data_IF_218859416282
#
_entry.id   IF_218859416282
#
_cell.length_a   1.000
_cell.length_b   1.000
_cell.length_c   1.000
_cell.angle_alpha   90.00
_cell.angle_beta   90.00
_cell.angle_gamma   90.00
#
_symmetry.space_group_name_H-M   'P 1'
#
loop_
_entity.id
_entity.type
_entity.pdbx_description
1 polymer ?
#
# COMPACT_ATOMS: atom_id res chain seq x y z
N UNK A 1 -17.56 31.96 2.09
CA UNK A 1 -16.28 31.21 3.32
C UNK A 1 -15.93 30.44 1.93
N UNK A 2 -14.26 30.89 1.52
CA UNK A 2 -13.82 30.33 0.34
C UNK A 2 -13.75 28.65 1.20
N UNK A 3 -13.86 28.07 0.07
CA UNK A 3 -13.31 26.74 0.14
C UNK A 3 -11.66 26.68 -0.53
N UNK A 4 -10.90 25.94 0.07
CA UNK A 4 -9.86 25.88 -0.61
C UNK A 4 -10.15 24.77 -1.75
N UNK A 5 -10.29 25.04 -3.35
CA UNK A 5 -10.12 24.08 -4.35
C UNK A 5 -8.33 23.62 -4.35
N UNK A 6 -8.58 22.37 -4.00
CA UNK A 6 -7.41 22.09 -4.55
C UNK A 6 -7.07 21.84 -6.20
N UNK A 7 -6.20 22.93 -6.39
CA UNK A 7 -5.85 22.87 -7.64
C UNK A 7 -5.53 22.16 -8.28
N UNK A 8 -6.52 21.09 -8.95
CA UNK A 8 -5.92 20.50 -10.02
C UNK A 8 -4.65 20.61 -10.98
N UNK A 9 -3.79 21.27 -10.84
CA UNK A 9 -2.94 21.16 -11.78
C UNK A 9 -2.82 19.96 -12.80
N UNK A 10 -2.95 20.48 -13.89
CA UNK A 10 -2.72 18.90 -14.68
C UNK A 10 -1.16 19.40 -15.21
N UNK A 11 -0.45 18.43 -14.68
CA UNK A 11 0.80 18.87 -14.94
C UNK A 11 1.85 17.31 -14.81
N UNK A 12 1.80 16.19 -15.28
CA UNK A 12 2.55 15.15 -15.59
C UNK A 12 3.06 14.62 -14.58
N UNK A 13 4.17 13.30 -14.60
CA UNK A 13 4.32 12.68 -13.84
C UNK A 13 5.73 13.54 -13.01
N UNK A 14 5.56 12.95 -11.50
CA UNK A 14 6.35 13.75 -10.59
C UNK A 14 7.73 14.09 -10.97
N UNK A 15 8.48 15.11 -10.01
CA UNK A 15 10.01 14.88 -10.45
C UNK A 15 10.27 13.74 -10.20
N UNK A 16 11.50 13.34 -10.92
CA UNK A 16 12.29 12.40 -10.42
C UNK A 16 13.77 12.66 -9.12
N UNK A 17 13.67 11.96 -8.34
CA UNK A 17 14.53 12.14 -7.49
C UNK A 17 16.48 11.46 -7.84
N UNK A 18 16.72 12.24 -7.80
CA UNK A 18 18.11 12.06 -7.94
C UNK A 18 18.84 11.38 -6.50
N UNK A 19 19.37 10.44 -6.65
CA UNK A 19 19.78 9.48 -5.77
C UNK A 19 21.31 9.22 -6.18
N UNK A 20 22.14 9.43 -4.75
CA UNK A 20 23.49 8.96 -4.80
C UNK A 20 23.63 7.18 -4.29
N UNK A 21 24.71 6.37 -4.85
CA UNK A 21 24.70 4.94 -4.63
C UNK A 21 25.17 4.76 -3.17
N UNK A 22 24.97 5.69 -2.51
CA UNK A 22 25.33 5.58 -0.68
C UNK A 22 23.82 5.85 -0.66
N UNK A 23 23.07 6.35 -0.81
CA UNK A 23 21.91 6.98 -0.18
C UNK A 23 20.94 5.58 -0.17
N UNK A 24 20.33 5.89 1.21
CA UNK A 24 19.41 5.02 1.13
C UNK A 24 17.90 5.52 -0.11
N UNK A 25 16.44 4.65 -0.58
CA UNK A 25 15.74 5.62 -0.71
C UNK A 25 14.99 6.28 0.29
N UNK A 26 14.90 6.04 1.48
CA UNK A 26 14.10 6.49 2.78
C UNK A 26 14.89 7.86 2.73
N UNK A 27 16.57 8.15 2.73
CA UNK A 27 16.85 9.14 3.07
C UNK A 27 16.66 10.18 1.88
N UNK A 28 16.44 9.90 0.56
CA UNK A 28 16.11 10.69 -0.99
C UNK A 28 14.57 11.40 -0.69
N UNK A 29 13.54 10.21 -0.07
CA UNK A 29 12.35 10.70 0.20
C UNK A 29 12.23 11.63 1.01
N UNK A 30 12.95 11.69 2.41
CA UNK A 30 13.18 12.88 3.25
C UNK A 30 13.76 14.25 3.05
N UNK A 31 15.05 14.16 2.30
CA UNK A 31 15.87 15.04 1.68
C UNK A 31 15.32 15.88 0.63
N UNK A 32 13.78 14.98 0.03
CA UNK A 32 13.10 15.85 -1.07
C UNK A 32 11.71 15.88 -0.27
N UNK A 33 11.98 16.12 0.99
CA UNK A 33 10.65 16.06 2.09
C UNK A 33 9.04 16.18 1.30
N UNK A 34 9.11 14.97 0.66
CA UNK A 34 7.77 14.18 -0.10
C UNK A 34 6.61 14.38 1.20
N UNK A 35 5.63 14.59 0.16
CA UNK A 35 4.16 15.02 1.19
C UNK A 35 3.84 13.18 1.73
N UNK A 36 3.26 13.23 2.31
CA UNK A 36 2.52 11.46 2.70
C UNK A 36 1.83 11.02 1.68
N UNK A 37 0.98 11.99 1.28
CA UNK A 37 0.36 11.83 -0.44
C UNK A 37 1.03 11.39 -1.68
N UNK A 38 2.02 12.19 -1.58
CA UNK A 38 2.88 11.67 -3.20
C UNK A 38 4.00 10.59 -2.09
N UNK A 39 4.18 10.35 -1.34
CA UNK A 39 5.12 9.26 -0.84
C UNK A 39 4.35 8.05 -1.23
N UNK A 40 2.63 8.01 -0.36
CA UNK A 40 1.83 6.92 -0.97
C UNK A 40 1.66 6.38 -2.54
N UNK A 41 1.51 7.81 -3.29
CA UNK A 41 1.14 7.07 -4.77
C UNK A 41 2.43 6.59 -5.45
N UNK A 42 3.56 7.39 -4.94
CA UNK A 42 5.34 6.68 -5.60
C UNK A 42 5.28 5.47 -5.02
N UNK A 43 4.40 4.89 -3.90
CA UNK A 43 4.61 3.74 -3.36
C UNK A 43 3.74 2.53 -4.23
N UNK A 44 2.68 3.00 -4.27
CA UNK A 44 1.63 2.38 -5.31
C UNK A 44 1.89 2.30 -6.50
N UNK A 45 2.44 3.38 -7.08
CA UNK A 45 3.11 2.86 -8.39
C UNK A 45 4.41 2.57 -8.84
N UNK A 46 5.37 1.88 -8.03
CA UNK A 46 6.24 1.16 -7.91
C UNK A 46 6.03 -0.02 -7.65
N UNK A 47 4.72 -0.29 -6.59
CA UNK A 47 4.51 -1.64 -6.19
C UNK A 47 3.03 -2.31 -7.46
N UNK A 48 2.43 -1.34 -8.04
CA UNK A 48 1.57 -1.90 -8.92
C UNK A 48 2.69 -2.31 -10.15
N UNK A 49 3.69 -1.72 -10.39
CA UNK A 49 4.66 -2.34 -11.83
C UNK A 49 5.26 -3.30 -11.20
N UNK A 50 5.40 -4.06 -9.81
CA UNK A 50 6.09 -4.96 -9.68
C UNK A 50 4.91 -6.03 -9.50
N UNK A 51 3.67 -5.79 -9.68
CA UNK A 51 2.96 -6.87 -10.02
C UNK A 51 2.71 -7.75 -11.67
N UNK A 52 3.67 -7.15 -12.41
CA UNK A 52 3.17 -7.37 -13.92
C UNK A 52 1.81 -6.97 -14.60
N UNK A 53 1.16 -6.38 -13.96
CA UNK A 53 -0.33 -6.18 -14.30
C UNK A 53 -0.59 -4.59 -14.11
N UNK A 54 0.33 -3.70 -13.94
CA UNK A 54 0.20 -2.11 -13.07
C UNK A 54 -0.42 -1.43 -14.07
N UNK A 55 -0.82 -1.74 -15.23
CA UNK A 55 -2.06 -1.06 -16.26
C UNK A 55 -3.57 -1.03 -15.70
N UNK A 56 -3.70 -2.06 -14.83
CA UNK A 56 -5.14 -2.18 -14.38
C UNK A 56 -5.52 -1.02 -12.81
N UNK A 57 -6.16 -0.22 -13.08
CA UNK A 57 -6.34 0.44 -11.88
C UNK A 57 -7.30 -0.03 -10.62
N UNK A 58 -7.50 -0.99 -10.72
CA UNK A 58 -7.56 -1.79 -9.47
C UNK A 58 -6.76 -2.36 -8.75
N UNK A 59 -5.47 -2.74 -9.38
CA UNK A 59 -4.38 -2.97 -8.57
C UNK A 59 -3.86 -1.97 -7.89
N UNK A 60 -3.84 -0.95 -8.51
CA UNK A 60 -3.49 0.57 -7.42
C UNK A 60 -4.17 0.51 -6.31
N UNK A 61 -5.52 0.46 -6.96
CA UNK A 61 -6.20 1.17 -5.34
C UNK A 61 -5.89 -0.18 -4.38
N UNK A 62 -6.20 -1.18 -4.74
CA UNK A 62 -5.98 -2.46 -3.93
C UNK A 62 -4.75 -2.76 -2.86
N UNK A 63 -3.25 -1.93 -3.97
CA UNK A 63 -2.60 -1.65 -2.81
C UNK A 63 -2.29 -0.81 -2.12
N UNK A 64 -2.99 0.64 -2.46
CA UNK A 64 -3.34 1.56 -1.97
C UNK A 64 -3.93 1.59 -0.41
N UNK A 65 -5.06 1.00 -0.43
CA UNK A 65 -6.07 0.49 1.02
C UNK A 65 -5.34 -0.54 1.91
N UNK A 66 -4.63 -1.63 0.67
CA UNK A 66 -3.50 -2.59 1.53
C UNK A 66 -2.30 -1.62 2.54
N UNK A 67 -2.16 -0.77 1.93
CA UNK A 67 -0.96 -0.05 2.53
C UNK A 67 -1.62 1.21 3.98
N UNK A 68 -2.55 1.85 3.63
CA UNK A 68 -3.57 2.18 4.45
C UNK A 68 -4.41 1.42 5.43
N UNK A 69 -4.29 -0.07 5.49
CA UNK A 69 -5.00 -0.79 6.36
C UNK A 69 -3.87 -0.90 7.57
N UNK A 70 -2.65 -1.14 7.43
CA UNK A 70 -1.65 -1.19 8.17
C UNK A 70 -1.00 -0.05 8.96
N UNK A 71 -1.18 1.34 8.36
CA UNK A 71 -1.11 2.55 8.91
C UNK A 71 -2.06 2.45 9.99
N UNK A 72 -3.49 2.58 9.72
CA UNK A 72 -4.45 2.78 10.80
C UNK A 72 -4.97 1.48 11.02
N UNK A 73 -4.11 0.64 11.15
CA UNK A 73 -4.30 -0.31 12.64
C UNK A 73 -3.12 -0.20 12.96
N UNK A 74 -1.41 0.32 12.79
CA UNK A 74 -1.09 1.13 13.76
C UNK A 74 -1.00 2.10 14.44
N UNK A 75 -1.95 2.99 13.89
CA UNK A 75 -2.37 4.08 14.85
C UNK A 75 -3.05 4.04 15.81
N UNK A 76 -3.93 2.73 15.96
CA UNK A 76 -4.36 1.85 17.00
C UNK A 76 -4.21 0.94 17.79
N UNK A 77 -3.06 0.45 17.37
CA UNK A 77 -2.15 -0.97 18.16
C UNK A 77 -0.64 -0.54 18.03
N UNK A 78 -0.49 -0.45 19.41
CA UNK A 78 1.23 -0.78 19.31
C UNK A 78 1.52 -1.67 19.27
N UNK A 79 1.42 -3.13 19.11
CA UNK A 79 1.41 -4.49 18.50
C UNK A 79 1.69 -4.09 16.72
N UNK A 80 0.68 -3.80 16.24
CA UNK A 80 0.44 -3.20 14.96
C UNK A 80 1.58 -2.28 14.51
N UNK A 81 1.58 -1.56 15.37
CA UNK A 81 2.96 0.16 15.17
C UNK A 81 4.11 -0.55 15.12
N UNK A 82 4.26 -1.54 16.16
CA UNK A 82 5.81 -2.53 16.29
C UNK A 82 6.15 -3.26 14.81
N UNK A 83 4.70 -3.78 14.27
CA UNK A 83 5.17 -4.39 13.38
C UNK A 83 5.23 -3.88 11.89
N UNK A 84 4.34 -3.38 11.89
CA UNK A 84 4.10 -1.98 10.37
C UNK A 84 4.96 -0.90 10.29
N UNK A 85 5.41 -0.37 11.60
CA UNK A 85 5.75 1.40 11.72
C UNK A 85 5.17 2.15 11.96
N UNK A 86 4.83 3.45 12.20
CA UNK A 86 4.20 4.47 12.10
C UNK A 86 4.03 5.13 10.95
N UNK A 87 2.51 5.68 10.87
CA UNK A 87 2.10 6.66 9.72
C UNK A 87 2.79 6.06 8.72
N UNK A 88 2.34 6.83 7.23
CA UNK A 88 2.43 6.70 6.07
C UNK A 88 4.10 6.25 5.57
N UNK A 89 4.94 7.02 6.55
CA UNK A 89 6.57 6.79 6.01
C UNK A 89 7.19 5.57 6.91
N UNK A 90 7.10 5.73 8.15
CA UNK A 90 6.60 4.38 9.02
C UNK A 90 6.96 2.84 8.53
N UNK A 91 5.55 3.15 7.63
CA UNK A 91 5.04 1.66 7.57
C UNK A 91 5.61 1.56 5.56
N UNK A 92 5.93 2.58 4.87
CA UNK A 92 6.96 2.10 3.34
C UNK A 92 8.16 1.60 3.84
N UNK A 93 9.00 2.33 4.74
CA UNK A 93 10.05 2.18 4.83
C UNK A 93 10.26 1.14 5.97
N UNK A 94 9.45 0.45 7.05
CA UNK A 94 9.56 -0.76 7.37
C UNK A 94 10.28 -2.06 6.98
N UNK A 95 11.50 -2.02 7.52
CA UNK A 95 12.33 -3.51 7.01
C UNK A 95 11.52 -4.54 7.11
N UNK A 96 11.55 -4.93 5.27
CA UNK A 96 10.98 -6.14 5.08
C UNK A 96 9.24 -5.73 4.71
N UNK A 97 8.95 -4.83 4.72
CA UNK A 97 7.68 -4.01 3.61
C UNK A 97 8.56 -3.56 2.18
N UNK A 98 7.25 -4.13 1.71
CA UNK A 98 7.65 -2.88 -0.20
C UNK A 98 8.93 -3.20 -0.34
N UNK A 99 9.85 -4.52 -0.48
CA UNK A 99 11.61 -4.42 -0.66
C UNK A 99 11.49 -4.35 -2.09
N UNK A 100 10.50 -4.34 -3.41
CA UNK A 100 10.38 -4.46 -4.48
C UNK A 100 10.57 -3.04 -4.72
N UNK A 101 9.20 -1.63 -4.22
CA UNK A 101 9.49 -0.26 -4.29
C UNK A 101 10.82 0.93 -3.36
N UNK A 102 11.20 -0.25 -2.53
CA UNK A 102 12.08 0.53 -1.17
C UNK A 102 13.56 -0.18 -1.51
N UNK A 103 13.96 -1.06 -1.95
CA UNK A 103 15.52 -1.66 -1.69
C UNK A 103 16.63 -0.95 -2.70
N UNK A 104 17.50 -0.65 -2.41
CA UNK A 104 18.29 0.19 -3.17
C UNK A 104 18.91 -0.79 -3.98
N UNK A 105 18.85 -2.05 -4.85
CA UNK A 105 19.07 -2.38 -5.54
C UNK A 105 17.86 -3.33 -6.39
N UNK A 106 16.71 -3.20 -6.14
CA UNK A 106 14.99 -2.92 -6.78
C UNK A 106 15.01 -2.41 -8.08
N UNK A 107 15.03 -2.90 -9.05
CA UNK A 107 14.69 -2.22 -10.38
C UNK A 107 13.39 -0.97 -9.98
N UNK A 108 12.34 -1.87 -9.13
CA UNK A 108 11.31 -0.73 -8.73
C UNK A 108 11.72 0.31 -8.03
N UNK A 109 12.43 0.26 -7.31
CA UNK A 109 13.13 1.62 -6.37
C UNK A 109 13.33 2.61 -7.56
N UNK A 110 14.17 2.75 -8.37
CA UNK A 110 13.81 3.39 -9.82
C UNK A 110 12.77 4.11 -10.07
N UNK A 111 11.61 3.42 -10.14
CA UNK A 111 10.23 4.11 -10.71
C UNK A 111 9.68 4.67 -9.40
N UNK A 112 9.90 4.15 -7.77
CA UNK A 112 9.70 4.64 -6.61
C UNK A 112 10.07 6.50 -7.22
N UNK A 113 11.27 6.73 -7.02
CA UNK A 113 12.23 7.79 -7.32
C UNK A 113 11.87 8.34 -8.51
N UNK A 114 11.20 7.70 -9.48
CA UNK A 114 11.34 8.74 -10.88
C UNK A 114 10.36 7.68 -11.67
N UNK A 115 8.64 8.22 -10.98
CA UNK A 115 7.53 7.62 -11.62
C UNK A 115 7.73 8.35 -13.38
N UNK A 116 7.58 7.40 -14.29
CA UNK A 116 7.69 8.35 -15.92
C UNK A 116 6.97 7.98 -16.85
N UNK A 117 5.58 7.19 -16.55
CA UNK A 117 4.07 6.54 -17.21
C UNK A 117 3.69 7.95 -16.63
N UNK A 118 2.98 8.98 -17.44
CA UNK A 118 1.51 9.58 -17.18
C UNK A 118 0.55 9.36 -16.68
N UNK A 119 0.06 7.88 -17.16
CA UNK A 119 -1.20 7.21 -16.88
C UNK A 119 -1.21 6.48 -16.02
N UNK A 120 -0.12 5.64 -15.66
CA UNK A 120 0.38 5.10 -14.45
C UNK A 120 0.03 6.10 -13.15
N UNK A 121 1.14 6.97 -13.39
CA UNK A 121 1.17 7.73 -12.12
C UNK A 121 -0.12 8.56 -11.42
N UNK A 122 -0.76 8.74 -12.44
CA UNK A 122 -2.40 9.25 -11.93
C UNK A 122 -3.03 8.16 -11.85
N UNK A 123 -3.32 7.04 -12.23
CA UNK A 123 -3.85 6.00 -11.08
C UNK A 123 -3.29 5.82 -10.04
N UNK A 124 -1.88 5.80 -9.74
CA UNK A 124 -1.30 5.40 -8.04
C UNK A 124 -1.96 7.00 -7.47
N UNK A 125 -2.03 8.07 -7.80
CA UNK A 125 -2.49 9.31 -7.07
C UNK A 125 -3.84 9.09 -6.89
N UNK A 126 -4.58 8.78 -7.53
CA UNK A 126 -6.02 8.72 -7.39
C UNK A 126 -6.48 7.65 -6.02
N UNK A 127 -5.88 6.12 -6.20
CA UNK A 127 -5.88 4.97 -5.70
C UNK A 127 -5.23 5.83 -4.14
N UNK A 128 -3.84 6.22 -4.57
CA UNK A 128 -3.36 7.17 -2.96
C UNK A 128 -4.61 7.97 -1.88
N UNK A 129 -5.45 8.86 -2.92
CA UNK A 129 -6.01 9.59 -2.54
C UNK A 129 -6.92 9.04 -2.18
N UNK A 130 -8.29 8.46 -2.61
CA UNK A 130 -9.36 7.44 -2.23
C UNK A 130 -8.65 6.49 -0.81
N UNK A 131 -7.65 5.83 -0.96
CA UNK A 131 -7.31 5.35 0.39
C UNK A 131 -6.76 6.18 1.34
N UNK A 132 -6.44 7.14 1.40
CA UNK A 132 -6.45 8.39 2.55
C UNK A 132 -7.22 8.55 3.23
N UNK A 133 -8.32 8.95 2.29
CA UNK A 133 -9.46 9.54 2.62
C UNK A 133 -10.03 8.38 3.28
N UNK A 134 -10.30 7.27 3.13
CA UNK A 134 -10.75 6.06 4.10
C UNK A 134 -11.70 5.77 4.16
N UNK A 135 -12.80 6.29 2.99
CA UNK A 135 -14.02 6.78 3.12
C UNK A 135 -14.56 4.93 2.05
N UNK A 136 -15.51 4.45 2.46
CA UNK A 136 -15.37 3.11 2.04
C UNK A 136 -14.53 2.16 1.67
N UNK A 137 -13.72 1.95 2.73
CA UNK A 137 -12.31 0.53 2.68
C UNK A 137 -13.52 -1.21 2.28
N UNK A 138 -12.44 -1.51 0.82
CA UNK A 138 -13.30 -2.56 0.80
C UNK A 138 -13.15 -3.37 1.28
N UNK A 139 -11.76 -3.67 1.96
CA UNK A 139 -11.38 -4.72 2.84
C UNK A 139 -12.19 -4.57 4.04
N UNK A 140 -13.27 -4.32 4.49
CA UNK A 140 -14.06 -4.09 6.45
C UNK A 140 -15.17 -4.81 5.70
N UNK A 141 -14.75 -6.62 6.11
CA UNK A 141 -16.18 -7.16 5.68
C UNK A 141 -16.61 -7.74 6.98
N UNK A 142 -15.82 -8.09 8.22
CA UNK A 142 -15.98 -8.83 9.24
C UNK A 142 -16.76 -8.08 10.69
N UNK A 143 -17.58 -8.36 11.48
CA UNK A 143 -18.31 -7.64 12.05
C UNK A 143 -17.57 -6.71 13.27
N UNK A 144 -15.89 -7.46 13.32
CA UNK A 144 -15.26 -6.30 14.34
C UNK A 144 -14.59 -5.42 13.60
N UNK A 145 -14.27 -5.77 12.33
CA UNK A 145 -13.67 -4.33 11.16
C UNK A 145 -14.71 -3.49 11.15
N UNK A 146 -16.02 -3.33 10.91
CA UNK A 146 -16.87 -2.71 11.38
C UNK A 146 -17.37 -1.95 12.35
N UNK A 147 -17.42 -2.97 13.40
CA UNK A 147 -17.34 -1.83 14.78
C UNK A 147 -16.34 -1.27 14.53
N UNK A 148 -15.17 -1.37 14.34
CA UNK A 148 -13.85 -0.67 14.74
C UNK A 148 -13.50 -0.06 13.90
N UNK A 149 -14.06 0.55 12.47
CA UNK A 149 -13.67 1.13 11.51
C UNK A 149 -12.60 0.54 10.60
N UNK A 150 -12.23 -0.67 10.89
CA UNK A 150 -10.47 -0.75 11.07
C UNK A 150 -10.46 -2.24 9.95
N UNK A 151 -9.96 -2.60 8.95
CA UNK A 151 -9.34 -3.56 8.73
C UNK A 151 -8.10 -4.86 8.62
N UNK A 152 -8.34 -6.13 8.96
CA UNK A 152 -7.51 -6.73 9.49
C UNK A 152 -6.51 -7.09 8.08
N UNK A 153 -7.48 -6.98 6.79
CA UNK A 153 -6.51 -7.33 5.70
C UNK A 153 -5.04 -6.19 5.79
N UNK A 154 -4.11 -6.79 5.88
CA UNK A 154 -2.62 -6.13 6.23
C UNK A 154 -1.82 -6.97 5.66
N UNK A 155 -1.94 -7.77 4.54
CA UNK A 155 -0.78 -9.08 3.39
C UNK A 155 -1.10 -8.81 2.51
N UNK A 156 -0.55 -8.86 1.40
CA UNK A 156 -0.80 -9.25 0.34
C UNK A 156 0.58 -9.83 -0.47
N UNK A 157 0.37 -10.42 -1.50
CA UNK A 157 0.98 -10.76 -2.57
C UNK A 157 0.93 -11.11 -4.08
N UNK A 158 1.76 -10.91 -4.82
CA UNK A 158 1.44 -10.98 -6.47
C UNK A 158 2.28 -11.73 -6.98
N UNK A 159 1.08 -12.59 -7.35
CA UNK A 159 1.18 -13.98 -7.88
C UNK A 159 1.99 -13.83 -9.36
N UNK A 160 1.50 -12.71 -10.14
CA UNK A 160 2.50 -12.52 -11.55
C UNK A 160 3.74 -11.74 -11.18
N UNK A 161 4.53 -12.00 -10.09
CA UNK A 161 5.61 -10.53 -10.38
C UNK A 161 6.48 -11.28 -10.73
N UNK A 162 7.96 -10.70 -11.33
CA UNK A 162 8.92 -11.11 -11.62
C UNK A 162 9.40 -12.21 -10.20
N UNK A 163 9.19 -10.95 -8.95
CA UNK A 163 10.14 -11.72 -8.31
C UNK A 163 9.04 -12.68 -7.16
N UNK A 164 8.07 -13.20 -7.76
CA UNK A 164 7.32 -14.10 -7.13
C UNK A 164 7.93 -16.01 -7.26
N UNK A 165 8.02 -16.44 -6.12
CA UNK A 165 8.38 -17.58 -6.43
C UNK A 165 7.20 -18.77 -6.20
N UNK A 166 6.47 -18.22 -7.09
CA UNK A 166 5.25 -18.93 -6.93
C UNK A 166 3.97 -18.43 -7.27
N UNK A 167 2.73 -19.25 -7.04
CA UNK A 167 1.51 -18.69 -7.15
C UNK A 167 0.75 -17.99 -5.92
N UNK A 168 1.47 -19.15 -4.70
CA UNK A 168 1.17 -19.30 -3.46
C UNK A 168 1.90 -17.72 -2.63
N UNK A 169 1.83 -17.09 -1.34
CA UNK A 169 2.27 -16.42 -0.66
C UNK A 169 3.60 -17.49 0.26
N UNK A 170 4.74 -17.72 0.39
CA UNK A 170 5.37 -18.59 1.24
C UNK A 170 4.92 -18.57 3.07
N UNK A 171 3.91 -17.63 3.16
CA UNK A 171 3.91 -17.69 4.75
C UNK A 171 2.01 -18.11 4.10
N UNK A 172 0.95 -18.54 3.06
CA UNK A 172 0.02 -19.24 3.50
C UNK A 172 0.00 -20.18 3.99
N UNK A 173 -1.49 -20.80 4.59
CA UNK A 173 -1.29 -21.95 5.44
C UNK A 173 -0.71 -21.91 6.97
N UNK A 174 0.08 -20.87 7.46
CA UNK A 174 1.41 -20.60 8.48
C UNK A 174 -0.43 -20.31 9.59
N UNK A 175 -0.96 -20.35 9.69
CA UNK A 175 -2.51 -19.84 10.70
C UNK A 175 -2.72 -18.39 11.15
N UNK A 176 -1.65 -17.94 10.95
CA UNK A 176 -1.87 -16.33 11.62
C UNK A 176 -2.37 -15.65 10.21
N UNK A 177 -2.58 -15.94 9.15
CA UNK A 177 -3.13 -15.45 8.04
C UNK A 177 -4.23 -15.92 7.57
N UNK A 178 -5.44 -15.26 6.86
CA UNK A 178 -6.00 -16.23 6.07
C UNK A 178 -6.71 -15.33 5.00
N UNK A 179 -6.53 -16.28 3.58
CA UNK A 179 -6.40 -16.11 2.36
C UNK A 179 -8.17 -15.29 2.36
N UNK A 180 -8.27 -14.16 1.88
CA UNK A 180 -9.61 -13.82 1.79
C UNK A 180 -10.41 -13.74 0.24
N UNK A 181 -9.52 -14.30 -1.14
CA UNK A 181 -10.66 -14.67 -2.17
C UNK A 181 -10.31 -13.42 -3.12
N UNK A 182 -11.55 -13.18 -3.89
CA UNK A 182 -11.12 -11.86 -4.48
C UNK A 182 -12.09 -10.62 -3.77
N UNK A 183 -11.48 -9.63 -4.58
CA UNK A 183 -11.87 -8.68 -3.38
C UNK A 183 -12.96 -7.61 -4.94
N UNK A 184 -13.87 -6.79 -4.13
CA UNK A 184 -14.98 -6.20 -4.51
C UNK A 184 -14.52 -4.43 -4.34
N UNK A 185 -13.81 -3.63 -5.19
CA UNK A 185 -13.50 -2.64 -5.13
C UNK A 185 -14.48 -1.60 -5.88
N UNK A 186 -15.14 -1.16 -5.03
CA UNK A 186 -16.71 -0.69 -5.56
C UNK A 186 -17.63 -1.36 -6.08
N UNK A 187 -17.80 -1.66 -7.49
CA UNK A 187 -18.63 -2.32 -8.44
C UNK A 187 -17.78 -3.53 -9.14
N UNK A 188 -16.51 -3.27 -9.12
CA UNK A 188 -15.60 -4.25 -9.93
C UNK A 188 -14.96 -5.10 -9.02
N UNK A 189 -14.42 -6.65 -9.87
CA UNK A 189 -14.33 -7.57 -8.89
C UNK A 189 -12.55 -7.72 -9.45
N UNK A 190 -11.18 -7.28 -8.56
CA UNK A 190 -10.44 -7.77 -8.83
C UNK A 190 -10.47 -9.37 -8.63
N UNK A 191 -9.64 -10.02 -9.67
CA UNK A 191 -9.47 -11.49 -9.22
C UNK A 191 -8.07 -11.63 -8.65
N UNK A 192 -7.95 -12.84 -7.65
CA UNK A 192 -7.00 -13.17 -6.75
C UNK A 192 -6.14 -13.67 -7.16
N UNK A 193 -5.91 -13.72 -8.27
CA UNK A 193 -4.49 -14.01 -9.51
C UNK A 193 -3.62 -12.78 -9.79
N UNK A 194 -4.08 -11.53 -9.45
CA UNK A 194 -3.79 -9.90 -9.96
C UNK A 194 -3.04 -9.97 -8.38
N UNK A 195 -3.95 -10.34 -7.58
CA UNK A 195 -3.34 -9.51 -5.83
C UNK A 195 -4.20 -10.47 -4.91
N UNK A 196 -3.06 -11.68 -4.34
CA UNK A 196 -3.78 -12.21 -3.00
C UNK A 196 -3.54 -11.30 -1.90
N UNK A 197 -4.39 -11.14 -1.23
CA UNK A 197 -4.83 -10.40 -0.14
C UNK A 197 -4.73 -11.73 1.47
N UNK A 198 -5.05 -11.02 2.59
CA UNK A 198 -4.59 -11.90 3.49
C UNK A 198 -4.77 -10.79 4.94
N UNK A 199 -6.11 -11.45 5.57
CA UNK A 199 -6.66 -10.92 6.83
C UNK A 199 -5.74 -11.54 8.02
N UNK A 200 -5.68 -11.00 9.13
CA UNK A 200 -4.92 -11.43 10.29
C UNK A 200 -6.53 -12.48 10.80
N UNK A 201 -6.35 -13.33 11.19
CA UNK A 201 -6.91 -14.26 11.76
C UNK A 201 -7.35 -14.06 12.73
N UNK A 202 -6.83 -13.14 13.80
CA UNK A 202 -7.18 -12.65 15.01
C UNK A 202 -6.97 -10.86 15.18
N UNK A 203 -7.83 -10.06 15.19
CA UNK A 203 -7.63 -8.64 16.30
C UNK A 203 -6.22 -8.54 17.09
N UNK A 204 -5.29 -7.77 16.46
CA UNK A 204 -4.21 -7.33 17.52
C UNK A 204 -4.76 -7.55 19.29
N UNK A 205 -4.05 -8.17 20.05
CA UNK A 205 -4.20 -8.51 21.20
C UNK A 205 -4.47 -7.07 21.92
N UNK A 206 -3.71 -5.80 21.89
CA UNK A 206 -3.78 -4.85 22.50
C UNK A 206 -5.05 -4.03 21.65
N UNK A 207 -6.08 -4.89 21.08
CA UNK A 207 -7.21 -4.44 20.82
C UNK A 207 -8.83 -5.02 20.80
N UNK A 208 -8.46 -6.17 21.72
CA UNK A 208 -9.31 -6.68 22.43
C UNK A 208 -9.93 -5.95 23.25
N UNK A 209 -11.21 -5.81 23.65
CA UNK A 209 -12.11 -5.58 24.98
C UNK A 209 -11.54 -6.23 25.75
N UNK A 210 -11.38 -5.19 27.10
CA UNK A 210 -10.94 -5.57 28.01
C UNK A 210 -11.59 -6.66 28.69
N UNK A 211 -11.60 -7.60 29.09
CA UNK A 211 -12.57 -8.84 29.43
C UNK A 211 -12.85 -8.47 30.66
#
# INVERSE_FOLDING_TARGET
MMVPVLCADGAGAPRCLARDPSDTVEYVAAKAKLSPAELLARLVYAEALSTGIGDDPLVHEAIAWGVMNRVRLAERSESAKRSYGSGIRGVVFKKGQFNPAVSPRSPFSKDFLCPKERALWQMAVEAAGKAMAGERNPFIQTPWEQDNGLSLVVNFYYPKSIQADGIHAPWEGGGGLEFIGDIMIGDKMLPAEHVRFYRLARPPADLRPAR
#
